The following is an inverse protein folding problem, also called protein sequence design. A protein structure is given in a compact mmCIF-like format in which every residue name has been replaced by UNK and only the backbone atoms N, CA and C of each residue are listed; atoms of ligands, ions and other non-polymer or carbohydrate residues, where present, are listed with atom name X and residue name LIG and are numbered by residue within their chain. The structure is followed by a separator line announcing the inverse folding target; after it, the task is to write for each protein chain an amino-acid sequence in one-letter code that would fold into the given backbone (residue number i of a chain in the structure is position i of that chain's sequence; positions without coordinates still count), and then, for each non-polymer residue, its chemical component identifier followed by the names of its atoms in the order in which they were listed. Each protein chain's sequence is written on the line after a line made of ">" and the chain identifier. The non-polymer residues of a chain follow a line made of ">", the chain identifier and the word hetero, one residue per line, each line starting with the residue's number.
data_IF_695483332671
#
_entry.id   IF_695483332671
#
_cell.length_a   1.000
_cell.length_b   1.000
_cell.length_c   1.000
_cell.angle_alpha   90.00
_cell.angle_beta   90.00
_cell.angle_gamma   90.00
#
_symmetry.space_group_name_H-M   'P 1'
#
loop_
_entity.id
_entity.type
_entity.pdbx_description
1 polymer ?
#
# COMPACT_ATOMS: atom_id res chain seq x y z
N UNK A 1 28.76 37.15 -35.21
CA UNK A 1 27.95 36.45 -36.39
C UNK A 1 26.78 36.11 -36.09
N UNK A 2 25.90 37.37 -36.18
CA UNK A 2 24.94 37.22 -36.97
C UNK A 2 23.21 37.32 -36.53
N UNK A 3 22.67 38.13 -35.50
CA UNK A 3 20.98 38.23 -35.31
C UNK A 3 20.34 38.29 -36.65
N UNK A 4 19.25 37.87 -36.61
CA UNK A 4 18.16 37.75 -38.07
C UNK A 4 17.11 37.68 -37.23
N UNK A 5 16.22 39.18 -36.96
CA UNK A 5 15.11 39.21 -36.86
C UNK A 5 14.50 38.90 -38.24
N UNK A 6 12.99 38.54 -38.21
CA UNK A 6 12.13 38.91 -39.29
C UNK A 6 10.80 38.06 -39.26
N UNK A 7 9.82 38.09 -39.30
CA UNK A 7 8.29 38.61 -39.29
C UNK A 7 7.18 38.05 -39.32
N UNK A 8 6.09 39.68 -38.80
CA UNK A 8 4.98 39.01 -38.58
C UNK A 8 4.20 38.57 -39.84
N UNK A 9 3.28 37.43 -40.55
CA UNK A 9 2.16 37.84 -41.02
C UNK A 9 0.99 37.01 -40.38
N UNK A 10 -0.10 38.18 -40.53
CA UNK A 10 -1.48 37.90 -39.87
C UNK A 10 -1.85 36.97 -40.73
N UNK A 11 -2.73 36.16 -41.12
CA UNK A 11 -4.06 35.39 -41.66
C UNK A 11 -5.41 35.62 -41.24
N UNK A 12 -5.88 36.36 -41.39
CA UNK A 12 -7.95 36.30 -39.97
C UNK A 12 -8.26 35.23 -41.43
N UNK A 13 -8.74 34.37 -40.41
CA UNK A 13 -9.87 33.66 -41.28
C UNK A 13 -11.38 33.69 -40.39
N UNK A 14 -12.04 34.69 -40.74
CA UNK A 14 -13.26 34.67 -39.93
C UNK A 14 -14.24 33.07 -40.38
N UNK A 15 -14.60 32.15 -39.67
CA UNK A 15 -15.55 30.88 -39.62
C UNK A 15 -16.52 31.14 -39.12
N UNK A 16 -17.37 31.74 -39.72
CA UNK A 16 -19.11 31.36 -39.37
C UNK A 16 -19.35 29.78 -38.60
N UNK A 17 -19.36 29.95 -37.37
CA UNK A 17 -19.74 28.71 -36.89
C UNK A 17 -21.06 28.85 -36.24
N UNK A 18 -21.88 28.40 -36.97
CA UNK A 18 -23.79 27.99 -37.12
C UNK A 18 -24.00 27.65 -35.30
N UNK A 19 -24.57 28.47 -34.77
CA UNK A 19 -25.41 27.66 -33.13
C UNK A 19 -26.66 26.30 -34.05
N UNK A 20 -26.26 25.60 -33.04
CA UNK A 20 -27.01 24.42 -33.72
C UNK A 20 -27.41 24.42 -32.16
N UNK A 21 -28.43 24.39 -31.77
CA UNK A 21 -29.80 24.58 -30.24
C UNK A 21 -29.77 23.27 -30.37
N UNK A 22 -28.75 22.38 -29.35
CA UNK A 22 -29.44 21.14 -28.99
C UNK A 22 -30.52 20.75 -28.02
N UNK A 23 -31.60 20.41 -27.90
CA UNK A 23 -32.17 20.15 -27.00
C UNK A 23 -31.67 19.65 -25.78
N UNK A 24 -31.73 20.34 -24.05
CA UNK A 24 -31.47 19.85 -22.93
C UNK A 24 -31.63 18.30 -22.81
N UNK A 25 -30.95 16.96 -22.89
CA UNK A 25 -31.55 15.98 -22.83
C UNK A 25 -31.20 15.75 -21.20
N UNK A 26 -32.30 16.06 -20.61
CA UNK A 26 -32.08 15.13 -19.65
C UNK A 26 -31.52 14.09 -19.18
N UNK A 27 -30.43 13.69 -19.14
CA UNK A 27 -29.34 12.92 -18.58
C UNK A 27 -30.00 11.74 -17.46
N UNK A 28 -31.02 11.09 -17.37
CA UNK A 28 -31.66 9.98 -16.57
C UNK A 28 -30.44 9.19 -16.09
N UNK A 29 -29.44 9.43 -15.03
CA UNK A 29 -28.55 8.98 -14.59
C UNK A 29 -28.71 7.56 -14.25
N UNK A 30 -28.37 6.53 -15.25
CA UNK A 30 -28.65 5.09 -14.80
C UNK A 30 -27.74 4.93 -14.06
N UNK A 31 -28.18 4.10 -13.02
CA UNK A 31 -27.34 4.05 -11.80
C UNK A 31 -26.41 2.57 -12.51
N UNK A 32 -25.24 3.19 -12.41
CA UNK A 32 -24.09 2.28 -13.08
C UNK A 32 -23.95 0.85 -12.28
N UNK A 33 -24.63 -0.11 -12.65
CA UNK A 33 -24.84 -1.78 -12.12
C UNK A 33 -23.62 -1.89 -11.51
N UNK A 34 -23.85 -2.00 -9.83
CA UNK A 34 -23.18 -2.35 -9.03
C UNK A 34 -22.14 -3.29 -9.04
N UNK A 35 -20.68 -3.48 -9.42
CA UNK A 35 -20.14 -4.70 -9.93
C UNK A 35 -20.10 -4.78 -8.51
N UNK A 36 -20.85 -6.09 -8.50
CA UNK A 36 -20.36 -7.41 -7.84
C UNK A 36 -19.92 -7.40 -6.25
N UNK A 37 -20.53 -6.51 -5.26
CA UNK A 37 -20.17 -6.79 -4.42
C UNK A 37 -19.29 -7.25 -3.40
N UNK A 38 -17.52 -7.46 -3.75
CA UNK A 38 -17.42 -8.34 -2.37
C UNK A 38 -17.38 -7.66 -1.34
N UNK A 39 -17.80 -8.35 -0.60
CA UNK A 39 -18.68 -7.84 0.84
C UNK A 39 -17.31 -7.48 1.98
N UNK A 40 -17.45 -6.11 1.69
CA UNK A 40 -16.51 -5.11 2.83
C UNK A 40 -15.86 -5.97 3.84
N UNK A 41 -14.77 -5.68 4.45
CA UNK A 41 -14.30 -6.55 5.46
C UNK A 41 -13.41 -8.00 5.45
N UNK A 42 -14.26 -8.44 4.60
CA UNK A 42 -13.72 -10.34 4.48
C UNK A 42 -11.92 -10.09 4.36
N UNK A 43 -11.58 -10.91 4.95
CA UNK A 43 -10.07 -11.23 5.13
C UNK A 43 -9.81 -12.18 4.25
N UNK A 44 -8.60 -12.30 3.73
CA UNK A 44 -8.32 -13.09 2.46
C UNK A 44 -6.90 -13.64 2.81
N UNK A 45 -6.26 -14.41 2.93
CA UNK A 45 -4.69 -15.45 3.07
C UNK A 45 -3.94 -15.06 1.75
N UNK A 46 -2.95 -14.16 2.07
CA UNK A 46 -2.26 -14.27 0.81
C UNK A 46 -0.81 -14.83 0.73
N UNK A 47 -0.56 -15.37 -0.51
CA UNK A 47 1.27 -16.21 -0.37
C UNK A 47 1.91 -15.08 -0.39
N UNK A 48 3.50 -15.25 0.40
CA UNK A 48 4.15 -13.85 0.68
C UNK A 48 4.82 -14.35 -0.64
N UNK A 49 5.27 -13.64 -1.09
CA UNK A 49 6.87 -13.32 -2.11
C UNK A 49 7.80 -12.59 -1.61
N UNK A 50 8.59 -13.21 -2.29
CA UNK A 50 10.52 -12.56 -2.35
C UNK A 50 10.80 -10.94 -2.10
N UNK A 51 9.73 -10.68 -2.86
CA UNK A 51 9.53 -9.17 -3.59
C UNK A 51 8.51 -8.49 -2.10
N UNK A 52 7.59 -8.84 -2.18
CA UNK A 52 6.88 -8.66 -0.63
C UNK A 52 7.65 -8.73 1.01
N UNK A 53 8.99 -9.62 1.24
CA UNK A 53 9.25 -9.69 2.18
C UNK A 53 10.46 -8.97 2.41
N UNK A 54 11.37 -8.30 0.57
CA UNK A 54 12.62 -7.73 0.83
C UNK A 54 11.78 -6.01 1.32
N UNK A 55 10.68 -5.77 0.89
CA UNK A 55 9.68 -4.40 0.84
C UNK A 55 9.63 -4.17 2.82
N UNK A 56 8.98 -5.04 3.39
CA UNK A 56 9.02 -5.50 5.01
C UNK A 56 9.88 -5.21 5.51
N UNK A 57 11.00 -5.78 5.52
CA UNK A 57 12.86 -5.42 5.71
C UNK A 57 12.89 -3.82 5.42
N UNK A 58 12.69 -3.92 4.32
CA UNK A 58 13.21 -2.33 4.29
C UNK A 58 12.32 -1.18 4.85
N UNK A 59 10.89 -1.36 5.71
CA UNK A 59 10.08 -0.46 6.01
C UNK A 59 10.57 -1.13 7.71
N UNK A 60 11.21 -1.95 8.09
CA UNK A 60 11.53 -2.31 9.52
C UNK A 60 12.87 -1.17 9.34
N UNK A 61 13.63 -1.44 8.51
CA UNK A 61 15.16 -0.68 8.38
C UNK A 61 14.86 0.28 8.58
N UNK A 62 14.10 1.24 7.70
CA UNK A 62 13.87 2.81 7.46
C UNK A 62 13.35 3.73 8.37
N UNK A 63 12.45 2.60 9.31
CA UNK A 63 11.32 3.23 9.92
C UNK A 63 11.47 2.99 11.15
N UNK A 64 12.41 2.13 11.50
CA UNK A 64 12.86 1.71 13.39
C UNK A 64 14.34 1.55 13.34
N UNK A 65 14.54 0.32 13.10
CA UNK A 65 16.32 -0.09 13.39
C UNK A 65 17.47 1.15 12.88
N UNK A 66 17.03 0.92 11.36
CA UNK A 66 18.19 2.12 11.22
C UNK A 66 18.12 3.67 11.37
N UNK A 67 17.22 4.18 12.35
CA UNK A 67 17.16 4.88 12.39
C UNK A 67 18.33 5.03 14.02
N UNK A 68 17.88 3.83 14.71
CA UNK A 68 18.31 3.89 16.23
C UNK A 68 19.68 2.91 16.38
N UNK A 69 20.70 2.71 15.00
CA UNK A 69 21.56 1.95 14.36
C UNK A 69 22.09 2.77 13.04
N UNK A 70 22.64 3.87 13.64
CA UNK A 70 23.24 4.95 12.23
C UNK A 70 24.74 4.15 11.79
N UNK A 71 25.50 3.55 12.72
CA UNK A 71 26.31 2.73 12.04
C UNK A 71 26.04 1.37 11.65
N UNK A 72 24.78 0.54 11.31
CA UNK A 72 24.90 -0.62 11.10
C UNK A 72 24.21 -0.45 9.64
N UNK A 73 24.12 -1.40 8.74
CA UNK A 73 23.95 -1.63 7.57
C UNK A 73 22.36 -2.30 7.18
N UNK A 74 21.50 -1.61 6.11
CA UNK A 74 20.76 -2.88 5.87
C UNK A 74 20.52 -4.02 5.68
N UNK A 75 22.09 -3.95 4.85
CA UNK A 75 22.48 -5.73 4.55
C UNK A 75 22.58 -6.69 5.64
N UNK A 76 22.39 -6.58 6.76
CA UNK A 76 22.18 -7.12 8.08
C UNK A 76 20.83 -7.66 8.42
N UNK A 77 19.92 -7.18 8.04
CA UNK A 77 18.53 -7.46 8.07
C UNK A 77 18.19 -8.69 7.11
N UNK A 78 18.23 -9.62 7.45
CA UNK A 78 17.24 -10.70 6.94
C UNK A 78 15.76 -10.32 6.55
N UNK A 79 15.31 -10.49 5.79
CA UNK A 79 13.73 -10.12 5.28
C UNK A 79 12.79 -11.18 6.60
N UNK A 80 11.61 -10.63 6.94
CA UNK A 80 11.10 -11.31 8.08
C UNK A 80 10.79 -12.91 7.77
N UNK A 81 10.78 -13.57 8.57
CA UNK A 81 10.36 -15.02 9.03
C UNK A 81 9.39 -15.85 9.55
N UNK A 82 8.39 -16.67 8.89
CA UNK A 82 7.35 -17.36 9.08
C UNK A 82 6.13 -16.29 8.97
N UNK A 83 6.22 -15.65 8.36
CA UNK A 83 5.12 -14.45 8.18
C UNK A 83 3.70 -14.81 7.43
N UNK A 84 2.66 -14.27 8.43
CA UNK A 84 1.52 -14.20 7.73
C UNK A 84 1.29 -12.97 7.28
N UNK A 85 0.92 -13.47 5.67
CA UNK A 85 0.61 -12.01 4.69
C UNK A 85 -1.40 -11.97 4.42
N UNK A 86 -1.92 -10.95 4.40
CA UNK A 86 -3.35 -11.13 4.14
C UNK A 86 -3.68 -9.80 3.88
N UNK A 87 -4.65 -9.58 3.18
CA UNK A 87 -5.48 -8.49 3.42
C UNK A 87 -7.22 -8.60 3.83
N UNK A 88 -7.76 -7.25 4.33
CA UNK A 88 -9.07 -6.96 4.52
C UNK A 88 -9.21 -6.49 3.08
N UNK A 89 -11.07 -6.89 2.57
CA UNK A 89 -11.36 -6.70 1.29
C UNK A 89 -11.88 -5.30 1.89
N UNK A 90 -11.53 -4.17 1.28
CA UNK A 90 -12.33 -3.06 1.07
C UNK A 90 -13.59 -3.19 0.26
N UNK A 91 -14.23 -1.58 0.37
CA UNK A 91 -15.51 -1.33 -0.52
C UNK A 91 -14.77 -1.67 -2.43
N UNK A 92 -14.25 -1.43 -2.44
CA UNK A 92 -13.29 -1.45 -3.61
C UNK A 92 -11.55 -1.71 -3.49
N UNK A 93 -10.90 -2.16 -4.59
CA UNK A 93 -9.23 -2.92 -4.71
C UNK A 93 -8.64 -1.56 -4.01
N UNK A 94 -8.99 -0.50 -4.51
CA UNK A 94 -7.92 0.79 -3.72
C UNK A 94 -8.55 0.98 -1.92
N UNK A 95 -9.50 0.34 -1.77
CA UNK A 95 -9.44 0.27 0.28
C UNK A 95 -8.91 -0.58 0.58
N UNK A 96 -8.37 -1.72 -0.20
CA UNK A 96 -8.24 -2.95 0.51
C UNK A 96 -6.80 -2.47 1.37
N UNK A 97 -6.84 -3.46 2.13
CA UNK A 97 -5.70 -3.07 3.71
C UNK A 97 -4.93 -4.08 3.82
N UNK A 98 -3.80 -4.15 3.34
CA UNK A 98 -2.83 -5.22 3.54
C UNK A 98 -2.12 -5.36 4.58
N UNK A 99 -2.07 -6.87 5.69
CA UNK A 99 -1.16 -6.79 6.51
C UNK A 99 -0.50 -7.57 6.24
N UNK A 100 1.17 -7.45 7.56
CA UNK A 100 1.70 -8.97 7.38
C UNK A 100 2.06 -8.87 9.08
N UNK A 101 2.43 -10.32 9.17
CA UNK A 101 2.85 -10.52 10.83
C UNK A 101 4.08 -11.17 10.37
N UNK A 102 5.08 -11.23 10.82
CA UNK A 102 6.18 -12.31 11.22
C UNK A 102 7.52 -11.85 12.39
N UNK A 103 8.47 -12.44 12.58
CA UNK A 103 9.32 -12.47 12.87
C UNK A 103 10.99 -11.86 12.03
N UNK A 104 11.22 -10.72 12.91
CA UNK A 104 12.48 -10.17 11.59
C UNK A 104 13.71 -9.57 12.65
N UNK A 105 14.64 -9.63 12.32
CA UNK A 105 15.79 -9.05 13.09
C UNK A 105 17.17 -8.96 12.86
N UNK A 106 18.66 -8.54 12.78
CA UNK A 106 19.61 -8.13 12.75
C UNK A 106 20.85 -9.91 12.59
N UNK A 107 21.17 -9.92 11.47
CA UNK A 107 22.75 -10.41 11.82
C UNK A 107 23.38 -10.51 12.44
N UNK A 108 23.59 -11.44 13.68
CA UNK A 108 24.50 -10.86 14.43
C UNK A 108 24.25 -10.11 15.59
N UNK A 109 23.00 -10.23 15.90
CA UNK A 109 22.56 -9.68 17.08
C UNK A 109 21.16 -10.61 17.55
N UNK A 110 21.51 -11.22 18.70
CA UNK A 110 20.50 -12.55 19.11
C UNK A 110 19.43 -11.38 19.44
N UNK A 111 19.49 -10.40 20.10
CA UNK A 111 18.48 -9.35 20.86
C UNK A 111 17.24 -8.82 20.07
N UNK A 112 18.08 -8.55 18.67
CA UNK A 112 16.68 -7.93 17.81
C UNK A 112 15.74 -8.90 17.80
N UNK A 113 16.05 -10.43 18.02
CA UNK A 113 14.68 -11.29 17.70
C UNK A 113 13.70 -11.52 18.88
N UNK A 114 13.95 -11.13 19.77
CA UNK A 114 13.51 -11.02 20.94
C UNK A 114 11.93 -10.54 21.12
N UNK A 115 11.70 -9.92 20.22
CA UNK A 115 10.44 -8.55 20.52
C UNK A 115 8.57 -9.19 20.17
N UNK A 116 9.09 -10.40 19.24
CA UNK A 116 8.70 -11.23 18.68
C UNK A 116 7.14 -10.84 18.19
N UNK A 117 6.57 -11.21 16.83
CA UNK A 117 6.31 -11.00 16.08
C UNK A 117 5.57 -9.27 15.69
N UNK A 118 6.81 -9.39 14.49
CA UNK A 118 6.65 -7.53 14.11
C UNK A 118 5.44 -7.25 13.03
N UNK A 119 4.68 -6.05 13.08
CA UNK A 119 3.47 -5.91 12.10
C UNK A 119 3.84 -5.02 11.20
N UNK A 120 3.16 -4.95 10.37
CA UNK A 120 3.43 -3.90 8.21
C UNK A 120 1.77 -3.49 8.08
N UNK A 121 1.57 -3.11 7.77
CA UNK A 121 0.54 -2.80 7.49
C UNK A 121 0.54 -1.50 6.01
N UNK A 122 0.08 -1.77 5.03
CA UNK A 122 -0.27 -0.80 4.32
C UNK A 122 -1.64 -0.38 3.25
N UNK A 123 -2.17 0.53 2.70
CA UNK A 123 -3.28 0.69 1.95
C UNK A 123 -2.92 0.83 0.86
N UNK A 124 -3.51 -0.34 -0.38
CA UNK A 124 -3.32 -0.48 -1.53
C UNK A 124 -1.94 -0.37 -2.04
N UNK A 125 -1.59 0.24 -2.78
CA UNK A 125 -0.44 0.50 -3.83
C UNK A 125 0.74 1.70 -2.57
N UNK A 126 0.13 2.16 -1.96
CA UNK A 126 0.84 2.67 -0.68
C UNK A 126 2.18 2.08 -0.21
N UNK A 127 3.26 3.09 0.45
CA UNK A 127 4.12 2.10 1.21
C UNK A 127 4.06 0.99 2.62
N UNK A 128 4.19 0.15 2.54
CA UNK A 128 4.56 -0.50 3.96
C UNK A 128 5.03 0.38 4.95
N UNK A 129 3.93 0.41 6.17
CA UNK A 129 4.36 1.51 7.55
C UNK A 129 4.46 -0.16 8.26
N UNK A 130 5.74 0.04 9.26
CA UNK A 130 5.92 -0.98 10.18
C UNK A 130 5.50 -0.26 11.22
N UNK A 131 4.67 -1.11 12.07
CA UNK A 131 3.62 -0.72 13.46
C UNK A 131 4.43 -1.15 14.74
N UNK A 132 5.67 -1.42 14.43
CA UNK A 132 6.40 -2.49 16.15
C UNK A 132 6.41 -4.06 16.02
N UNK A 133 7.09 -4.28 16.61
CA UNK A 133 6.88 -5.46 17.55
C UNK A 133 5.48 -5.71 18.06
N UNK A 134 5.44 -6.49 18.91
CA UNK A 134 4.25 -6.78 19.70
C UNK A 134 4.02 -7.32 21.14
N UNK A 135 5.17 -7.65 21.15
CA UNK A 135 5.54 -8.80 22.50
C UNK A 135 4.74 -9.83 22.79
N UNK A 136 4.35 -10.57 21.85
CA UNK A 136 3.36 -11.77 21.38
C UNK A 136 2.11 -11.31 21.33
N UNK A 137 1.60 -10.08 21.55
CA UNK A 137 0.17 -9.66 21.43
C UNK A 137 -0.35 -8.58 20.27
N UNK A 138 -1.07 -9.82 19.11
CA UNK A 138 -1.73 -9.44 17.97
C UNK A 138 -2.68 -7.72 18.01
N UNK A 139 -2.63 -7.41 19.55
CA UNK A 139 -3.66 -6.29 19.22
C UNK A 139 -3.88 -5.19 17.70
N UNK A 140 -3.23 -5.00 17.57
CA UNK A 140 -2.92 -4.13 16.42
C UNK A 140 -3.57 -4.65 15.45
N UNK A 141 -3.54 -6.13 14.89
CA UNK A 141 -3.67 -6.73 13.86
C UNK A 141 -5.53 -7.04 14.18
N UNK A 142 -6.04 -7.18 12.44
CA UNK A 142 -7.73 -6.99 12.30
C UNK A 142 -7.48 -8.46 13.35
N UNK A 143 -8.65 -8.77 13.71
CA UNK A 143 -9.55 -9.99 14.82
C UNK A 143 -10.45 -10.98 13.43
N UNK A 144 -10.91 -10.69 12.42
CA UNK A 144 -10.86 -11.28 11.16
C UNK A 144 -9.28 -11.92 10.44
N UNK A 145 -8.41 -11.61 10.10
CA UNK A 145 -7.10 -11.93 9.58
C UNK A 145 -6.41 -12.62 10.64
N UNK A 146 -6.65 -12.49 11.80
CA UNK A 146 -5.96 -13.80 13.24
C UNK A 146 -7.11 -15.13 13.21
N UNK A 147 -8.58 -14.43 12.86
CA UNK A 147 -8.81 -16.03 13.00
C UNK A 147 -8.65 -16.91 11.29
N UNK A 148 -8.14 -16.48 10.27
CA UNK A 148 -7.64 -16.76 8.89
C UNK A 148 -6.66 -17.61 8.84
N UNK A 149 -5.33 -16.86 9.92
CA UNK A 149 -4.37 -16.99 10.03
C UNK A 149 -4.37 -18.06 11.17
N UNK A 150 -5.50 -18.87 11.88
CA UNK A 150 -5.56 -19.58 13.45
C UNK A 150 -3.84 -19.16 14.32
N UNK A 151 -4.32 -17.65 14.27
CA UNK A 151 -3.77 -16.94 15.96
C UNK A 151 -4.37 -16.50 16.60
N UNK A 152 -4.46 -16.64 18.10
CA UNK A 152 -5.03 -16.03 19.20
C UNK A 152 -5.20 -14.68 18.75
N UNK A 153 -5.91 -13.95 19.64
CA UNK A 153 -6.42 -12.83 19.90
C UNK A 153 -5.45 -12.17 21.11
N UNK A 154 -5.42 -11.07 21.16
CA UNK A 154 -4.84 -10.70 22.95
C UNK A 154 -6.27 -10.63 23.92
N UNK A 155 -6.00 -11.07 24.91
CA UNK A 155 -7.26 -11.23 25.90
C UNK A 155 -6.87 -10.04 26.41
#
# INVERSE_FOLDING_TARGET
>A
MAKWTRRLSAVAAAGIMLAALLPAQTAFAVPLPSVEGKAPGRAVNLKLTEKIRHKLADAFWNQDYGKYHPDASRNKVDGPKGVYYGKIKGATAAKDIYWAVGSIGIKGDPISYQDGPHVWRKRYHGAWAYLGDTGGCLAKVPKTLLKIWHLPPCD
#
